data_IF_541706626823
#
_entry.id   IF_541706626823
#
_cell.length_a   1.000
_cell.length_b   1.000
_cell.length_c   1.000
_cell.angle_alpha   90.00
_cell.angle_beta   90.00
_cell.angle_gamma   90.00
#
_symmetry.space_group_name_H-M   'P 1'
#
loop_
_entity.id
_entity.type
_entity.pdbx_description
1 polymer ?
#
# COMPACT_ATOMS: atom_id res chain seq x y z
N UNK A 1 3.30 8.69 8.04
CA UNK A 1 2.71 9.08 8.80
C UNK A 1 3.40 10.76 9.58
N UNK A 2 2.94 10.93 9.82
CA UNK A 2 3.35 12.50 10.68
C UNK A 2 3.52 12.28 12.23
N UNK A 3 4.66 11.63 12.95
CA UNK A 3 4.51 11.14 14.58
C UNK A 3 4.11 12.89 15.66
N UNK A 4 4.32 14.09 14.62
CA UNK A 4 4.52 15.36 14.95
C UNK A 4 3.09 15.84 15.87
N UNK A 5 1.57 14.83 15.32
CA UNK A 5 0.83 14.86 15.99
C UNK A 5 0.32 13.98 17.43
N UNK A 6 1.31 13.63 18.08
CA UNK A 6 1.36 12.98 19.24
C UNK A 6 1.92 14.25 20.24
N UNK A 7 2.69 15.17 20.21
CA UNK A 7 3.09 16.49 20.66
C UNK A 7 1.53 17.22 21.22
N UNK A 8 0.58 17.28 20.38
CA UNK A 8 -0.85 17.28 20.98
C UNK A 8 -1.00 16.80 22.42
N UNK A 9 -0.93 16.08 22.78
CA UNK A 9 -1.04 15.21 24.05
C UNK A 9 -0.19 16.27 25.45
N UNK A 10 1.02 16.53 24.66
CA UNK A 10 1.43 17.84 25.68
C UNK A 10 1.05 19.02 25.68
N UNK A 11 0.59 19.57 25.02
CA UNK A 11 -0.83 20.72 25.10
C UNK A 11 -1.94 20.80 26.06
N UNK A 12 -2.34 18.83 25.98
CA UNK A 12 -3.58 18.68 26.83
C UNK A 12 -2.88 18.51 28.79
N UNK A 13 -1.62 18.13 29.03
CA UNK A 13 -1.24 17.76 30.21
C UNK A 13 -0.81 19.19 30.29
N UNK A 14 -0.17 20.53 29.77
CA UNK A 14 -0.27 21.37 30.02
C UNK A 14 -1.27 22.51 30.57
N UNK A 15 -2.23 22.20 29.42
CA UNK A 15 -3.81 22.64 29.94
C UNK A 15 -4.28 22.19 31.75
N UNK A 16 -4.14 20.43 32.14
CA UNK A 16 -4.45 20.17 33.27
C UNK A 16 -3.70 20.48 34.41
N UNK A 17 -2.15 20.61 33.96
CA UNK A 17 -1.89 21.13 34.90
C UNK A 17 -1.86 22.74 35.31
N UNK A 18 -1.96 23.74 34.62
CA UNK A 18 -2.57 25.38 34.62
C UNK A 18 -3.68 25.17 35.23
N UNK A 19 -4.65 24.39 34.71
CA UNK A 19 -6.01 24.22 35.54
C UNK A 19 -5.38 23.89 37.40
N UNK A 20 -4.69 23.04 37.28
CA UNK A 20 -4.40 22.12 38.93
C UNK A 20 -3.70 23.58 39.77
N UNK A 21 -2.64 24.35 39.19
CA UNK A 21 -2.19 25.24 39.54
C UNK A 21 -2.79 26.34 39.94
N UNK A 22 -3.86 26.86 39.07
CA UNK A 22 -4.68 28.15 39.25
C UNK A 22 -6.16 27.78 40.23
N UNK A 23 -6.43 26.47 40.55
CA UNK A 23 -7.17 25.74 41.52
C UNK A 23 -6.14 25.73 43.30
N UNK A 24 -4.92 25.10 42.84
CA UNK A 24 -4.18 25.32 44.18
C UNK A 24 -3.77 26.89 44.39
N UNK A 25 -3.69 27.86 43.70
CA UNK A 25 -2.98 28.90 43.95
C UNK A 25 -4.61 30.00 44.55
N UNK A 26 -5.65 29.43 43.83
CA UNK A 26 -6.66 30.20 44.42
C UNK A 26 -7.37 30.23 46.05
N UNK A 27 -7.12 28.75 46.28
CA UNK A 27 -6.84 28.43 47.37
C UNK A 27 -6.10 29.85 48.88
N UNK A 28 -5.07 29.93 48.10
CA UNK A 28 -3.82 30.84 48.72
C UNK A 28 -4.54 32.60 48.94
N UNK A 29 -5.37 33.15 47.18
CA UNK A 29 -5.77 34.35 47.20
C UNK A 29 -7.14 34.57 48.15
N UNK A 30 -7.49 33.34 48.70
CA UNK A 30 -8.90 33.75 49.50
C UNK A 30 -9.13 34.29 50.96
N UNK A 31 -7.21 34.36 51.08
CA UNK A 31 -6.93 34.09 52.60
C UNK A 31 -6.42 35.75 52.38
N UNK A 32 -6.99 37.11 52.28
CA UNK A 32 -6.10 37.69 52.42
C UNK A 32 -7.65 39.02 51.88
N UNK A 33 -8.84 38.36 52.39
CA UNK A 33 -10.07 39.19 52.99
C UNK A 33 -10.67 39.30 54.06
N UNK A 34 -10.85 40.02 54.77
CA UNK A 34 -10.41 40.37 56.39
C UNK A 34 -12.17 40.11 56.93
N UNK A 35 -13.01 38.97 56.25
CA UNK A 35 -14.40 39.22 56.64
C UNK A 35 -14.81 37.59 56.31
N UNK A 36 -14.43 36.50 56.89
CA UNK A 36 -14.45 34.90 56.93
C UNK A 36 -15.65 34.53 57.23
N UNK A 37 -16.17 35.44 58.30
CA UNK A 37 -17.23 34.91 59.40
C UNK A 37 -18.70 35.18 58.89
N UNK A 38 -19.33 36.32 57.37
CA UNK A 38 -20.33 36.58 57.23
C UNK A 38 -20.44 35.73 55.92
N UNK A 39 -19.75 34.86 55.08
CA UNK A 39 -19.46 34.06 54.32
C UNK A 39 -20.47 33.08 54.11
N UNK A 40 -20.22 31.96 55.41
CA UNK A 40 -20.39 30.85 55.73
C UNK A 40 -21.74 31.14 56.27
N UNK A 41 -22.64 32.26 56.64
CA UNK A 41 -24.39 31.90 56.29
C UNK A 41 -24.95 32.08 55.50
N UNK A 42 -24.48 32.32 54.06
CA UNK A 42 -24.93 32.65 52.66
C UNK A 42 -25.38 31.88 52.22
N UNK A 43 -24.12 30.52 52.12
CA UNK A 43 -24.05 29.44 51.05
C UNK A 43 -23.14 27.94 51.30
N UNK A 44 -23.74 27.02 52.10
CA UNK A 44 -23.26 26.00 52.41
C UNK A 44 -22.37 24.88 51.79
N UNK A 45 -22.94 25.07 50.59
CA UNK A 45 -22.53 24.31 49.58
C UNK A 45 -21.28 24.25 48.57
N UNK A 46 -20.16 24.38 49.34
CA UNK A 46 -18.99 24.27 48.64
C UNK A 46 -19.23 22.91 47.59
N UNK A 47 -19.55 22.71 46.42
CA UNK A 47 -19.34 21.42 45.23
C UNK A 47 -17.74 21.17 45.00
N UNK A 48 -17.65 20.14 46.42
CA UNK A 48 -16.02 19.83 46.67
C UNK A 48 -15.16 19.24 45.28
N UNK A 49 -15.92 18.37 45.00
CA UNK A 49 -15.58 17.14 43.99
C UNK A 49 -15.89 17.75 42.91
N UNK A 50 -17.82 18.10 42.91
CA UNK A 50 -18.23 17.51 42.10
C UNK A 50 -18.54 18.83 40.57
N UNK A 51 -17.30 20.05 41.68
CA UNK A 51 -16.81 20.98 40.45
C UNK A 51 -15.88 20.43 39.25
N UNK A 52 -15.19 19.38 39.69
CA UNK A 52 -14.08 18.91 39.11
C UNK A 52 -15.04 18.12 37.80
N UNK A 53 -15.54 17.60 37.77
CA UNK A 53 -15.77 16.12 36.72
C UNK A 53 -16.26 16.70 35.99
N UNK A 54 -17.08 18.15 35.25
CA UNK A 54 -16.57 18.64 33.94
C UNK A 54 -15.28 18.95 33.11
N UNK A 55 -14.57 19.20 34.40
CA UNK A 55 -13.36 19.46 33.69
C UNK A 55 -12.84 18.17 33.50
N UNK A 56 -12.58 16.88 34.60
CA UNK A 56 -11.96 15.48 33.54
C UNK A 56 -12.61 15.13 32.66
N UNK A 57 -13.73 15.64 32.80
CA UNK A 57 -14.72 14.66 31.29
C UNK A 57 -14.45 15.48 30.17
N UNK A 58 -13.79 17.14 30.43
CA UNK A 58 -13.23 17.77 28.87
C UNK A 58 -11.99 17.17 28.83
N UNK A 59 -11.03 16.91 29.66
CA UNK A 59 -9.57 16.41 29.32
C UNK A 59 -9.81 14.99 28.69
N UNK A 60 -10.74 13.97 29.21
CA UNK A 60 -10.70 12.62 28.86
C UNK A 60 -11.03 12.65 27.40
N UNK A 61 -12.21 13.49 27.17
CA UNK A 61 -12.79 13.41 25.65
C UNK A 61 -11.26 14.25 24.71
N UNK A 62 -10.78 15.22 25.24
CA UNK A 62 -9.55 15.64 24.58
C UNK A 62 -8.53 14.39 24.38
N UNK A 63 -8.01 14.08 25.69
CA UNK A 63 -7.14 12.75 25.14
C UNK A 63 -7.99 11.77 24.49
N UNK A 64 -8.79 11.40 24.21
CA UNK A 64 -9.81 10.08 23.05
C UNK A 64 -9.45 11.03 22.06
N UNK A 65 -10.39 12.52 22.00
CA UNK A 65 -9.98 12.46 20.67
C UNK A 65 -8.22 12.72 19.41
N UNK A 66 -7.42 13.16 20.40
CA UNK A 66 -6.26 12.99 19.89
C UNK A 66 -5.53 11.96 19.58
N UNK A 67 -6.08 10.83 20.34
CA UNK A 67 -5.98 9.61 20.36
C UNK A 67 -6.56 8.69 18.76
N UNK A 68 -7.42 9.28 18.78
CA UNK A 68 -7.94 8.81 17.36
C UNK A 68 -7.76 9.61 16.27
N UNK A 69 -7.59 11.11 16.32
CA UNK A 69 -6.81 11.56 15.47
C UNK A 69 -5.57 11.16 14.70
N UNK A 70 -4.37 10.84 15.65
CA UNK A 70 -3.21 10.39 15.98
C UNK A 70 -2.97 9.47 15.51
N UNK A 71 -4.01 8.07 14.92
CA UNK A 71 -4.57 6.82 14.18
C UNK A 71 -2.72 6.38 14.22
N UNK A 72 -2.62 5.58 15.91
CA UNK A 72 -1.17 5.00 15.74
C UNK A 72 -1.20 3.46 14.95
N UNK A 73 -1.43 3.46 14.04
CA UNK A 73 -1.09 2.39 13.12
C UNK A 73 0.49 2.43 12.72
N UNK A 74 0.83 1.12 13.29
CA UNK A 74 2.04 0.31 12.87
C UNK A 74 2.42 0.25 11.34
N UNK A 75 3.06 0.98 10.49
CA UNK A 75 3.33 0.33 8.66
C UNK A 75 4.10 -1.20 9.26
N UNK A 76 3.67 -2.29 9.64
CA UNK A 76 4.34 -3.36 9.00
C UNK A 76 4.27 -3.67 7.28
N UNK A 77 5.51 -3.27 6.81
CA UNK A 77 5.79 -3.62 5.41
C UNK A 77 5.94 -4.72 5.67
N UNK A 78 5.33 -5.81 5.34
CA UNK A 78 4.46 -6.89 5.20
C UNK A 78 5.48 -6.98 3.76
N UNK A 79 6.11 -7.58 3.52
CA UNK A 79 6.52 -8.23 2.09
C UNK A 79 5.61 -9.31 1.54
N UNK A 80 4.89 -8.49 0.65
CA UNK A 80 3.95 -9.15 -0.26
C UNK A 80 5.12 -9.22 -1.47
N UNK A 81 5.15 -10.69 -1.17
CA UNK A 81 5.85 -11.34 -2.53
C UNK A 81 5.06 -12.00 -3.56
N UNK A 82 4.70 -10.53 -4.33
CA UNK A 82 4.26 -10.39 -5.61
C UNK A 82 5.57 -10.53 -6.81
N UNK A 83 5.88 -11.57 -6.66
CA UNK A 83 7.03 -11.67 -7.60
C UNK A 83 6.00 -11.78 -9.21
N UNK A 84 6.95 -11.16 -10.16
CA UNK A 84 6.27 -11.03 -11.79
C UNK A 84 7.27 -11.92 -12.29
N UNK A 85 7.28 -12.89 -12.94
CA UNK A 85 7.90 -13.64 -14.01
C UNK A 85 7.07 -13.56 -15.24
N UNK A 86 8.37 -13.31 -15.92
CA UNK A 86 8.03 -13.05 -17.53
C UNK A 86 8.42 -14.06 -18.71
N UNK A 87 7.98 -14.56 -19.54
CA UNK A 87 8.33 -15.97 -20.24
C UNK A 87 8.42 -15.45 -21.27
N UNK A 88 9.49 -14.97 -21.91
CA UNK A 88 10.67 -14.48 -23.28
C UNK A 88 10.68 -15.92 -24.23
N UNK A 89 9.51 -16.06 -24.96
CA UNK A 89 9.70 -16.92 -26.19
C UNK A 89 10.28 -16.63 -27.62
N UNK A 90 11.25 -17.67 -28.20
CA UNK A 90 11.53 -17.60 -29.15
C UNK A 90 10.50 -17.76 -30.47
N UNK A 91 10.52 -16.99 -31.26
CA UNK A 91 9.21 -17.37 -32.71
C UNK A 91 9.85 -17.43 -34.06
N UNK A 92 11.30 -17.17 -34.13
CA UNK A 92 11.83 -17.07 -35.14
C UNK A 92 11.59 -18.36 -35.98
N UNK A 93 12.04 -18.45 -37.60
CA UNK A 93 12.13 -19.33 -38.12
C UNK A 93 12.49 -20.47 -37.91
N UNK A 94 13.72 -20.27 -36.96
CA UNK A 94 14.86 -21.96 -36.40
C UNK A 94 13.64 -22.43 -35.49
N UNK A 95 12.74 -22.05 -34.91
CA UNK A 95 11.87 -22.71 -34.08
C UNK A 95 11.02 -23.43 -35.03
N UNK A 96 11.00 -23.54 -36.17
CA UNK A 96 9.97 -24.85 -36.78
C UNK A 96 11.02 -26.18 -36.80
N UNK A 97 11.87 -26.16 -36.48
CA UNK A 97 12.62 -27.14 -36.69
C UNK A 97 12.09 -28.63 -35.61
N UNK A 98 12.83 -29.83 -36.25
CA UNK A 98 11.92 -30.98 -35.89
C UNK A 98 12.72 -31.58 -34.83
N UNK A 99 13.87 -31.24 -34.73
CA UNK A 99 15.19 -31.66 -33.74
C UNK A 99 14.46 -32.08 -32.33
N UNK A 100 13.40 -31.47 -32.16
CA UNK A 100 12.53 -31.87 -30.66
C UNK A 100 10.97 -32.01 -31.32
N UNK A 101 10.76 -33.36 -31.54
CA UNK A 101 9.01 -33.34 -31.58
C UNK A 101 8.03 -32.91 -31.12
N UNK A 102 6.73 -32.23 -31.65
CA UNK A 102 7.08 -31.90 -33.16
C UNK A 102 7.66 -31.20 -33.92
N UNK A 103 7.55 -29.82 -33.34
CA UNK A 103 8.50 -28.74 -33.64
C UNK A 103 9.23 -27.93 -32.21
N UNK A 104 10.25 -27.38 -32.45
CA UNK A 104 11.35 -26.66 -31.00
C UNK A 104 10.07 -25.35 -30.81
N UNK A 105 9.49 -25.24 -31.68
CA UNK A 105 7.90 -24.26 -31.84
C UNK A 105 6.77 -24.73 -30.64
N UNK A 106 6.80 -25.81 -30.96
CA UNK A 106 5.42 -27.12 -30.20
C UNK A 106 5.80 -27.32 -28.83
N UNK A 107 6.89 -27.77 -28.92
CA UNK A 107 7.85 -28.23 -27.73
C UNK A 107 7.85 -27.21 -26.93
N UNK A 108 8.13 -25.78 -27.25
CA UNK A 108 8.37 -24.46 -25.81
C UNK A 108 6.84 -24.46 -25.72
N UNK A 109 5.93 -24.22 -26.68
CA UNK A 109 4.23 -24.14 -26.23
C UNK A 109 3.93 -25.09 -25.27
N UNK A 110 4.43 -26.33 -25.34
CA UNK A 110 3.83 -27.37 -24.24
C UNK A 110 4.57 -27.29 -22.47
N UNK A 111 5.88 -26.74 -23.00
CA UNK A 111 6.66 -26.22 -21.72
C UNK A 111 6.53 -25.28 -21.42
N UNK A 112 6.22 -24.27 -21.89
CA UNK A 112 5.44 -23.06 -21.41
C UNK A 112 4.20 -22.89 -20.58
N UNK A 113 3.71 -23.82 -21.22
CA UNK A 113 2.09 -24.02 -20.46
C UNK A 113 2.00 -24.94 -19.28
N UNK A 114 2.96 -25.70 -19.33
CA UNK A 114 3.40 -26.68 -17.90
C UNK A 114 3.86 -25.70 -16.64
N UNK A 115 4.85 -24.90 -17.61
CA UNK A 115 5.31 -23.97 -16.13
C UNK A 115 4.74 -22.89 -15.86
N UNK A 116 3.80 -22.47 -16.64
CA UNK A 116 2.20 -21.51 -15.78
C UNK A 116 1.36 -22.35 -15.14
N UNK A 117 1.13 -23.60 -15.36
CA UNK A 117 0.32 -24.71 -14.39
C UNK A 117 1.26 -25.17 -13.09
N UNK A 118 2.56 -24.64 -13.20
CA UNK A 118 3.49 -25.12 -12.05
C UNK A 118 3.28 -23.96 -11.03
N UNK A 119 3.19 -22.58 -11.41
CA UNK A 119 3.38 -21.65 -10.17
C UNK A 119 2.21 -21.34 -9.82
N UNK A 120 1.98 -21.04 -8.79
CA UNK A 120 1.40 -20.45 -7.57
C UNK A 120 0.16 -19.42 -8.57
N UNK A 121 -0.53 -19.53 -8.06
CA UNK A 121 -2.14 -18.66 -9.02
C UNK A 121 -2.02 -17.02 -8.45
N UNK A 122 -1.35 -16.98 -7.58
CA UNK A 122 -1.34 -15.51 -7.10
C UNK A 122 0.00 -14.92 -7.71
N UNK A 123 0.81 -15.57 -8.41
CA UNK A 123 2.18 -15.23 -9.19
C UNK A 123 1.75 -14.03 -10.16
N UNK A 124 2.57 -12.85 -10.71
CA UNK A 124 1.80 -12.48 -12.13
C UNK A 124 2.72 -13.07 -13.43
N UNK A 125 1.84 -13.60 -14.14
CA UNK A 125 2.77 -14.12 -15.40
C UNK A 125 2.52 -13.34 -16.60
N UNK A 126 3.78 -12.83 -17.64
CA UNK A 126 3.76 -12.19 -18.49
C UNK A 126 4.15 -13.03 -19.89
N UNK A 127 3.64 -12.41 -20.95
CA UNK A 127 4.48 -13.38 -21.80
C UNK A 127 5.21 -12.05 -23.20
N UNK A 128 6.37 -12.75 -23.28
CA UNK A 128 7.28 -11.63 -24.57
C UNK A 128 7.41 -12.83 -25.55
N UNK A 129 6.89 -12.82 -26.82
CA UNK A 129 7.34 -13.08 -27.71
C UNK A 129 8.40 -12.17 -28.85
N UNK A 130 9.33 -13.10 -29.15
CA UNK A 130 10.71 -12.43 -30.20
C UNK A 130 11.10 -12.97 -31.46
N UNK A 131 10.81 -12.32 -32.62
CA UNK A 131 11.62 -13.18 -34.10
C UNK A 131 12.69 -11.44 -33.91
N UNK A 132 12.33 -10.82 -35.37
CA UNK A 132 12.94 -9.38 -35.87
C UNK A 132 12.68 -8.44 -35.10
N UNK A 133 11.56 -8.52 -34.31
CA UNK A 133 11.09 -8.02 -33.36
C UNK A 133 10.29 -8.71 -31.68
N UNK A 134 10.50 -7.70 -30.75
CA UNK A 134 9.51 -8.10 -29.82
C UNK A 134 8.58 -7.15 -29.11
N UNK A 135 8.00 -8.25 -28.67
CA UNK A 135 6.35 -7.47 -28.59
C UNK A 135 5.75 -8.38 -27.11
N UNK A 136 5.10 -7.03 -26.28
CA UNK A 136 4.23 -8.56 -25.24
C UNK A 136 3.22 -8.78 -25.55
N UNK A 137 2.99 -9.95 -25.77
CA UNK A 137 1.80 -10.95 -26.04
C UNK A 137 0.59 -10.52 -25.05
N UNK A 138 1.41 -11.09 -23.44
CA UNK A 138 0.75 -10.34 -22.48
C UNK A 138 0.97 -9.99 -21.27
N UNK A 139 0.56 -8.89 -20.98
CA UNK A 139 1.00 -8.14 -19.77
C UNK A 139 1.12 -8.92 -18.53
N UNK A 140 1.90 -9.00 -17.44
CA UNK A 140 1.71 -10.01 -16.30
C UNK A 140 0.25 -9.57 -15.57
N UNK A 141 0.12 -11.01 -15.94
CA UNK A 141 -1.69 -11.44 -15.08
C UNK A 141 -1.47 -12.28 -14.27
N UNK A 142 -2.74 -12.86 -14.01
CA UNK A 142 -3.02 -13.35 -12.89
C UNK A 142 -3.90 -15.25 -13.62
N UNK A 143 -4.23 -14.79 -15.06
CA UNK A 143 -5.34 -14.74 -15.61
C UNK A 143 -4.28 -16.35 -16.40
N UNK A 144 -4.57 -17.92 -16.28
CA UNK A 144 -4.02 -18.75 -17.40
C UNK A 144 -4.60 -18.88 -18.12
N UNK A 145 -5.93 -18.44 -18.55
CA UNK A 145 -6.34 -18.98 -19.73
C UNK A 145 -6.39 -18.10 -20.69
N UNK A 146 -5.76 -16.92 -20.16
CA UNK A 146 -5.29 -16.21 -21.55
C UNK A 146 -4.15 -16.08 -21.35
N UNK A 147 -3.12 -16.41 -20.64
CA UNK A 147 -1.81 -16.84 -20.69
C UNK A 147 -1.64 -18.24 -21.75
N UNK A 148 -2.65 -19.21 -21.66
CA UNK A 148 -2.45 -20.27 -22.11
C UNK A 148 -3.01 -19.99 -23.84
N UNK A 149 -4.26 -19.29 -24.08
CA UNK A 149 -4.75 -19.15 -25.13
C UNK A 149 -3.40 -17.95 -26.52
N UNK A 150 -2.81 -17.16 -25.56
CA UNK A 150 -1.60 -16.54 -26.01
C UNK A 150 -0.56 -17.39 -26.30
N UNK A 151 0.01 -18.58 -25.74
CA UNK A 151 0.97 -19.35 -25.93
C UNK A 151 0.30 -20.10 -27.48
N UNK A 152 -0.63 -20.51 -27.48
CA UNK A 152 -1.28 -21.19 -28.44
C UNK A 152 -1.11 -20.57 -29.98
N UNK A 153 -1.35 -19.24 -29.83
CA UNK A 153 -1.42 -18.28 -31.26
C UNK A 153 -0.10 -17.39 -31.50
N UNK A 154 1.26 -18.25 -30.34
CA UNK A 154 2.22 -17.63 -31.16
C UNK A 154 2.70 -18.33 -32.75
N UNK A 155 3.37 -17.51 -33.12
CA UNK A 155 3.79 -17.29 -35.10
C UNK A 155 5.30 -17.07 -35.24
N UNK A 156 5.48 -17.90 -35.90
CA UNK A 156 6.97 -17.87 -36.73
C UNK A 156 7.19 -16.36 -37.74
N UNK A 157 8.13 -16.20 -37.62
CA UNK A 157 8.80 -15.06 -37.81
C UNK A 157 10.24 -14.92 -38.32
N UNK A 158 10.96 -13.60 -39.32
CA UNK A 158 11.90 -13.65 -39.77
C UNK A 158 12.74 -13.50 -38.60
N UNK A 159 14.24 -13.56 -38.41
CA UNK A 159 15.15 -13.39 -37.91
C UNK A 159 15.02 -13.08 -36.38
N UNK A 160 15.82 -12.86 -35.25
CA UNK A 160 15.43 -12.81 -33.95
C UNK A 160 16.67 -11.64 -33.16
N UNK A 161 15.63 -10.84 -32.67
CA UNK A 161 16.05 -9.84 -31.72
C UNK A 161 15.44 -9.92 -30.59
N UNK A 162 17.18 -10.65 -29.73
CA UNK A 162 16.83 -11.21 -28.59
C UNK A 162 17.13 -10.23 -27.13
N UNK A 163 17.93 -9.14 -28.10
CA UNK A 163 18.14 -7.79 -27.30
C UNK A 163 17.04 -7.20 -26.95
N UNK A 164 16.12 -6.84 -27.66
CA UNK A 164 14.77 -6.45 -28.16
C UNK A 164 13.73 -7.13 -26.63
N UNK A 165 14.25 -8.30 -27.03
CA UNK A 165 12.91 -9.15 -26.30
C UNK A 165 13.58 -9.10 -24.97
N UNK A 166 14.68 -8.88 -24.40
CA UNK A 166 14.88 -8.47 -22.64
C UNK A 166 14.75 -7.11 -22.72
N UNK A 167 14.62 -6.04 -23.55
CA UNK A 167 14.22 -4.86 -23.21
C UNK A 167 12.27 -4.88 -22.72
N UNK A 168 11.74 -5.84 -24.02
CA UNK A 168 10.62 -5.85 -23.48
C UNK A 168 9.82 -6.52 -22.63
N UNK A 169 10.70 -7.56 -22.08
CA UNK A 169 10.44 -8.24 -20.83
C UNK A 169 10.65 -7.31 -19.46
N UNK A 170 11.81 -6.61 -19.73
CA UNK A 170 11.79 -5.41 -18.08
C UNK A 170 10.97 -4.56 -18.60
N UNK A 171 10.54 -3.99 -19.72
CA UNK A 171 9.51 -2.85 -19.74
C UNK A 171 8.31 -3.39 -19.33
N UNK A 172 8.00 -5.26 -19.28
CA UNK A 172 6.59 -6.27 -19.00
C UNK A 172 6.70 -6.14 -17.58
N UNK A 173 7.38 -5.94 -16.74
CA UNK A 173 7.98 -5.86 -15.54
C UNK A 173 7.65 -4.28 -14.80
N UNK A 174 8.10 -3.81 -15.35
CA UNK A 174 7.68 -2.38 -15.55
C UNK A 174 6.46 -1.68 -15.54
N UNK A 175 5.57 -2.45 -16.24
CA UNK A 175 3.97 -2.26 -16.11
C UNK A 175 3.55 -2.67 -15.26
N UNK A 176 3.90 -1.69 -14.32
CA UNK A 176 3.06 -1.70 -13.04
C UNK A 176 1.73 -1.59 -12.77
N UNK A 177 1.04 -3.10 -13.23
CA UNK A 177 -0.39 -2.95 -13.29
C UNK A 177 -1.44 -2.32 -11.92
N UNK A 178 -0.74 -1.55 -11.38
CA UNK A 178 -0.91 -0.34 -10.22
C UNK A 178 -1.15 1.01 -10.99
N UNK A 179 -0.93 1.11 -12.08
CA UNK A 179 -1.11 2.07 -12.93
C UNK A 179 -1.85 2.34 -14.61
N UNK A 180 -2.87 2.45 -14.32
CA UNK A 180 -3.63 2.12 -15.81
C UNK A 180 -3.05 3.27 -16.69
N UNK A 181 -2.23 4.69 -16.28
CA UNK A 181 -1.65 5.24 -16.91
C UNK A 181 -0.17 4.96 -17.90
N UNK A 182 0.10 3.60 -17.71
CA UNK A 182 1.21 2.88 -18.29
C UNK A 182 0.86 1.98 -18.96
N UNK A 183 -0.68 1.65 -18.99
CA UNK A 183 -0.54 0.81 -20.59
C UNK A 183 -0.47 1.07 -21.46
N UNK A 184 0.43 0.41 -23.04
CA UNK A 184 0.60 1.10 -24.45
C UNK A 184 -0.60 1.27 -24.88
N UNK A 185 -0.81 2.73 -24.75
CA UNK A 185 -2.19 3.04 -25.98
C UNK A 185 -2.12 2.15 -26.83
N UNK A 186 -3.04 1.55 -27.79
CA UNK A 186 -2.86 0.32 -29.12
C UNK A 186 -2.91 1.83 -30.29
N UNK A 187 -2.52 2.80 -30.07
CA UNK A 187 -2.18 3.46 -31.13
C UNK A 187 -0.85 3.63 -31.40
N UNK A 188 0.11 2.62 -31.44
CA UNK A 188 1.21 2.60 -32.30
C UNK A 188 1.08 3.09 -33.98
N UNK A 189 1.64 4.15 -34.31
CA UNK A 189 1.48 4.91 -35.60
C UNK A 189 2.07 3.98 -36.77
N UNK A 190 1.13 3.76 -37.92
CA UNK A 190 1.97 2.68 -38.81
C UNK A 190 3.06 3.79 -39.86
#
# INVERSE_FOLDING_TARGET
MIPVRLWLLLAVAALAVAYAVTHLRSSRYAVRFTNLALLDSVAPDRPGWRRHVPAVLMLLALTGMVGAFAKPATDKRVPRERATIVIAIDTSLSMDATDVDPTRLAAAQAAAKEFVDLLPERLNVGLVTFNGIAKIAVPPTQDREELHAAIDQLRLGERTAIGEAIYASLDAIGVDTRDPAQLPDGTGEV
#
